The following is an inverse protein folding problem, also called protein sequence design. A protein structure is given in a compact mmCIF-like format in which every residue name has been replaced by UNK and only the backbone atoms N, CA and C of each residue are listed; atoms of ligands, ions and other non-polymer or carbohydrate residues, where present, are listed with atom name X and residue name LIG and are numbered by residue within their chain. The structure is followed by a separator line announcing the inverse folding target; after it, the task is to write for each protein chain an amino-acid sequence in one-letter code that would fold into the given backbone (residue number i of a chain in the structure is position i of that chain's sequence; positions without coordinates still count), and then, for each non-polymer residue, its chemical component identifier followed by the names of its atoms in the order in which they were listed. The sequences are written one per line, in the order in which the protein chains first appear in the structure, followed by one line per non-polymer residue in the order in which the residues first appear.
data_IF_032849355530
#
_entry.id   IF_032849355530
#
_cell.length_a   1.000
_cell.length_b   1.000
_cell.length_c   1.000
_cell.angle_alpha   90.00
_cell.angle_beta   90.00
_cell.angle_gamma   90.00
#
_symmetry.space_group_name_H-M   'P 1'
#
loop_
_entity.id
_entity.type
_entity.pdbx_description
1 polymer ?
#
# COMPACT_ATOMS: atom_id res chain seq x y z
N UNK A 1 -10.97 3.43 10.20
CA UNK A 1 -10.87 3.86 8.64
C UNK A 1 -9.65 5.29 9.18
N UNK A 2 -8.67 5.57 7.90
CA UNK A 2 -7.91 6.67 8.32
C UNK A 2 -8.06 7.79 7.15
N UNK A 3 -9.20 8.48 8.12
CA UNK A 3 -9.91 9.58 7.62
C UNK A 3 -8.90 10.88 8.00
N UNK A 4 -8.71 11.18 6.72
CA UNK A 4 -7.62 12.82 6.95
C UNK A 4 -8.19 13.68 7.71
N UNK A 5 -7.74 14.19 8.75
CA UNK A 5 -8.43 15.12 9.87
C UNK A 5 -8.25 16.47 9.39
N UNK A 6 -8.09 17.13 8.40
CA UNK A 6 -8.16 18.75 7.52
C UNK A 6 -9.00 17.86 6.33
N UNK A 7 -9.36 19.05 5.74
CA UNK A 7 -9.72 18.59 4.02
C UNK A 7 -8.70 18.83 3.14
N UNK A 8 -9.05 18.53 2.35
CA UNK A 8 -8.01 18.44 1.01
C UNK A 8 -7.72 20.01 -0.05
N UNK A 9 -6.66 20.40 0.40
CA UNK A 9 -6.33 22.19 -0.19
C UNK A 9 -5.84 22.06 -1.42
N UNK A 10 -6.08 22.40 -2.69
CA UNK A 10 -5.16 22.56 -3.88
C UNK A 10 -3.49 22.46 -3.51
N UNK A 11 -3.25 23.32 -2.68
CA UNK A 11 -1.78 23.83 -1.84
C UNK A 11 -1.20 22.84 -1.11
N UNK A 12 -2.03 21.85 -0.63
CA UNK A 12 -1.40 20.59 0.35
C UNK A 12 -1.77 19.24 -0.33
N UNK A 13 -2.42 19.10 -1.72
CA UNK A 13 -2.92 18.11 -1.73
C UNK A 13 -1.96 16.79 -2.24
N UNK A 14 -0.91 17.47 -2.70
CA UNK A 14 0.12 16.19 -3.19
C UNK A 14 0.86 15.71 -1.74
N UNK A 15 1.33 16.35 -0.70
CA UNK A 15 1.63 16.32 0.31
C UNK A 15 0.70 15.34 1.39
N UNK A 16 -0.82 15.56 1.48
CA UNK A 16 -1.53 15.03 1.74
C UNK A 16 -1.96 13.56 1.36
N UNK A 17 -1.73 13.79 -0.04
CA UNK A 17 -1.78 11.77 -0.80
C UNK A 17 -0.73 11.34 -0.58
N UNK A 18 0.29 11.69 -0.48
CA UNK A 18 1.84 11.21 -0.01
C UNK A 18 1.43 10.54 1.19
N UNK A 19 1.30 11.07 2.15
CA UNK A 19 0.94 10.77 3.76
C UNK A 19 0.24 9.79 3.31
N UNK A 20 -0.93 9.71 3.00
CA UNK A 20 -1.87 8.37 2.92
C UNK A 20 -1.33 7.70 2.02
N UNK A 21 -0.91 7.68 1.41
CA UNK A 21 0.27 6.42 0.74
C UNK A 21 1.03 5.77 1.44
N UNK A 22 1.85 6.96 2.45
CA UNK A 22 2.44 5.98 3.22
C UNK A 22 2.26 5.77 4.41
N UNK A 23 1.11 5.95 5.02
CA UNK A 23 0.20 5.19 5.91
C UNK A 23 -0.24 3.96 5.55
N UNK A 24 -0.80 3.93 4.12
CA UNK A 24 -1.25 2.64 3.96
C UNK A 24 -0.71 1.47 3.61
N UNK A 25 0.76 1.88 2.84
CA UNK A 25 1.51 0.78 2.47
C UNK A 25 2.31 0.25 3.42
N UNK A 26 2.21 0.91 4.59
CA UNK A 26 2.87 0.70 5.81
C UNK A 26 2.26 0.14 7.19
N UNK A 27 1.04 0.08 6.63
CA UNK A 27 0.12 -0.95 7.79
C UNK A 27 -0.40 -2.71 6.62
N UNK A 28 -0.30 -3.14 7.53
CA UNK A 28 -1.19 -4.96 7.19
C UNK A 28 -2.01 -4.85 6.13
N UNK A 29 -2.91 -3.91 6.16
CA UNK A 29 -3.62 -3.80 5.48
C UNK A 29 -4.11 -2.91 3.88
N UNK A 30 -2.50 -2.68 3.53
CA UNK A 30 -2.03 -2.69 2.49
C UNK A 30 -1.11 -3.42 1.76
N UNK A 31 -0.17 -3.66 2.55
CA UNK A 31 1.46 -4.48 2.59
C UNK A 31 2.01 -5.09 3.88
N UNK A 32 2.03 -6.31 3.90
CA UNK A 32 2.97 -7.36 4.75
C UNK A 32 3.70 -7.85 3.93
N UNK A 33 4.92 -8.63 4.58
CA UNK A 33 5.87 -9.48 4.26
C UNK A 33 5.95 -10.53 5.37
N UNK A 34 5.52 -11.64 4.84
CA UNK A 34 5.97 -12.77 6.07
C UNK A 34 7.30 -13.38 6.12
N UNK A 35 7.19 -14.27 7.25
CA UNK A 35 8.82 -14.42 7.59
C UNK A 35 9.49 -15.40 6.26
N UNK A 36 8.74 -15.89 5.44
CA UNK A 36 9.22 -16.61 4.12
C UNK A 36 9.84 -15.68 3.05
N UNK A 37 9.34 -14.29 3.13
CA UNK A 37 9.37 -13.53 2.22
C UNK A 37 8.57 -13.57 1.52
N UNK A 38 6.89 -14.23 1.58
CA UNK A 38 6.21 -13.73 0.78
C UNK A 38 5.44 -12.48 0.83
N UNK A 39 5.48 -11.78 0.04
CA UNK A 39 4.48 -10.37 0.03
C UNK A 39 2.80 -10.32 -0.11
N UNK A 40 2.05 -10.53 0.42
CA UNK A 40 0.64 -9.97 0.63
C UNK A 40 0.41 -8.33 0.82
N UNK A 41 -0.65 -8.40 -0.33
CA UNK A 41 -0.87 -6.52 -0.72
C UNK A 41 -2.41 -6.93 -0.50
N UNK A 42 -2.95 -5.83 -1.01
CA UNK A 42 -4.21 -5.07 -0.31
C UNK A 42 -4.81 -5.30 -2.26
N UNK A 43 -6.36 -5.96 -2.32
CA UNK A 43 -6.51 -6.33 -3.72
C UNK A 43 -7.20 -5.24 -4.06
N UNK A 44 -6.83 -3.79 -3.69
CA UNK A 44 -7.21 -2.77 -4.38
C UNK A 44 -6.35 -2.34 -5.31
N UNK A 45 -4.25 -3.07 -4.96
CA UNK A 45 -3.48 -3.34 -6.07
C UNK A 45 -3.89 -4.08 -7.05
N UNK A 46 -4.42 -4.85 -6.62
CA UNK A 46 -5.03 -5.80 -8.27
C UNK A 46 -6.27 -4.90 -8.63
N UNK A 47 -7.18 -4.50 -8.34
CA UNK A 47 -8.41 -4.20 -8.62
C UNK A 47 -8.66 -2.65 -9.45
N UNK A 48 -7.01 -1.76 -9.09
CA UNK A 48 -6.89 -0.28 -9.74
C UNK A 48 -5.61 -0.40 -10.09
N UNK A 49 -5.07 -1.75 -10.59
CA UNK A 49 -3.17 -2.32 -11.12
C UNK A 49 -3.12 -1.08 -11.78
N UNK A 50 -3.71 -0.15 -12.84
CA UNK A 50 -3.30 0.19 -13.12
C UNK A 50 -2.94 2.06 -13.34
N UNK A 51 -3.25 1.87 -11.48
CA UNK A 51 -2.96 4.06 -11.25
C UNK A 51 -1.62 3.28 -10.36
N UNK A 52 -1.17 2.14 -10.14
CA UNK A 52 0.36 1.58 -9.70
C UNK A 52 1.06 1.37 -10.07
N UNK A 53 0.25 0.54 -11.87
CA UNK A 53 1.82 -0.25 -12.39
C UNK A 53 0.68 -0.90 -13.28
N UNK A 54 1.20 -1.33 -14.50
CA UNK A 54 1.05 -2.71 -15.37
C UNK A 54 1.49 -4.35 -14.93
N UNK A 55 2.29 -4.42 -13.97
CA UNK A 55 2.93 -5.72 -13.63
C UNK A 55 3.47 -5.66 -12.07
N UNK A 56 3.91 -6.57 -11.70
CA UNK A 56 3.72 -6.58 -9.98
C UNK A 56 5.27 -6.01 -9.81
N UNK A 57 5.97 -5.79 -10.66
CA UNK A 57 7.63 -4.98 -10.36
C UNK A 57 6.87 -3.46 -10.30
N UNK A 58 6.00 -2.84 -11.37
CA UNK A 58 5.99 -1.27 -11.02
C UNK A 58 4.94 -1.09 -9.76
N UNK A 59 3.72 -2.27 -9.62
CA UNK A 59 3.22 -2.26 -8.07
C UNK A 59 4.23 -2.00 -6.97
N UNK A 60 5.24 -2.89 -6.93
CA UNK A 60 6.07 -3.05 -5.95
C UNK A 60 6.89 -1.80 -6.30
N UNK A 61 7.33 -1.09 -7.30
CA UNK A 61 8.19 -0.04 -7.12
C UNK A 61 7.45 0.97 -6.61
N UNK A 62 5.93 1.11 -6.57
CA UNK A 62 4.94 2.39 -5.85
C UNK A 62 5.07 1.85 -4.36
N UNK A 63 5.09 0.34 -4.00
CA UNK A 63 4.77 0.22 -2.42
C UNK A 63 6.21 0.69 -1.87
N UNK A 64 7.76 0.56 -2.43
CA UNK A 64 9.41 0.79 -2.11
C UNK A 64 9.13 2.23 -2.09
N UNK A 65 8.69 3.16 -2.53
CA UNK A 65 8.37 4.64 -2.77
C UNK A 65 7.97 5.16 -1.84
N UNK A 66 7.34 4.71 -0.99
CA UNK A 66 6.39 4.86 0.67
C UNK A 66 6.56 4.15 1.35
N UNK A 67 7.51 3.28 1.19
CA UNK A 67 7.40 1.87 2.32
C UNK A 67 8.57 2.62 3.63
N UNK A 68 8.24 2.73 4.75
CA UNK A 68 9.61 2.71 5.62
C UNK A 68 10.85 2.01 6.03
N UNK A 69 11.79 2.26 6.11
CA UNK A 69 12.92 1.41 5.87
C UNK A 69 12.96 0.12 5.90
N UNK A 70 12.17 -0.30 6.90
CA UNK A 70 12.33 -2.35 7.31
C UNK A 70 11.40 -2.64 6.44
N UNK A 71 10.09 -2.55 5.96
CA UNK A 71 9.22 -2.83 5.09
C UNK A 71 9.67 -2.50 3.65
N UNK A 72 10.38 -1.25 3.72
CA UNK A 72 11.48 -0.91 2.34
C UNK A 72 12.22 -2.65 1.55
N UNK A 73 13.53 -2.75 2.68
CA UNK A 73 14.48 -3.73 2.49
C UNK A 73 13.64 -5.43 2.10
N UNK A 74 12.54 -5.39 2.81
CA UNK A 74 11.80 -6.95 2.35
C UNK A 74 11.12 -6.73 1.11
N UNK A 75 11.09 -5.28 0.97
CA UNK A 75 10.05 -5.50 -0.69
C UNK A 75 11.32 -4.98 -2.18
N UNK A 76 12.43 -4.65 -1.63
CA UNK A 76 13.68 -5.02 -2.78
C UNK A 76 14.27 -6.21 -2.94
N UNK A 77 13.72 -7.54 -2.01
CA UNK A 77 14.24 -8.41 -1.82
C UNK A 77 13.27 -9.31 -2.63
N UNK A 78 12.02 -8.70 -2.80
CA UNK A 78 10.63 -9.77 -3.12
C UNK A 78 10.75 -9.63 -5.19
N UNK A 79 10.40 -10.65 -5.38
CA UNK A 79 9.93 -10.40 -6.81
C UNK A 79 9.15 -9.82 -7.77
N UNK A 80 8.44 -10.89 -6.56
CA UNK A 80 6.52 -10.80 -7.43
C UNK A 80 6.02 -10.31 -5.82
N UNK A 81 4.22 -10.26 -6.26
CA UNK A 81 3.57 -10.38 -5.23
C UNK A 81 2.65 -11.64 -4.95
N UNK A 82 2.83 -12.13 -3.68
CA UNK A 82 2.36 -13.75 -3.67
C UNK A 82 1.14 -13.86 -3.77
N UNK A 83 0.58 -12.94 -2.80
CA UNK A 83 -1.06 -13.15 -2.86
C UNK A 83 -1.73 -11.82 -2.49
N UNK A 84 -2.94 -11.51 -2.78
CA UNK A 84 -3.99 -10.42 -2.43
C UNK A 84 -5.07 -10.98 -1.70
N UNK A 85 -5.28 -9.91 -0.55
CA UNK A 85 -6.46 -9.81 0.28
C UNK A 85 -6.86 -8.37 0.58
N UNK A 86 -8.35 -8.74 0.43
CA UNK A 86 -9.21 -7.50 1.37
C UNK A 86 -9.94 -7.81 2.66
N UNK A 87 -9.39 -6.78 3.56
CA UNK A 87 -10.01 -6.79 4.73
C UNK A 87 -11.32 -5.72 4.97
N UNK A 88 -12.38 -6.52 4.52
CA UNK A 88 -13.64 -6.00 5.16
C UNK A 88 -14.22 -5.44 6.37
N UNK A 89 -13.42 -5.57 7.44
CA UNK A 89 -13.30 -5.34 8.62
C UNK A 89 -13.56 -3.58 9.05
N UNK A 90 -13.23 -2.42 8.04
CA UNK A 90 -13.44 -1.56 7.73
C UNK A 90 -15.37 -1.32 7.76
N UNK A 91 -15.80 -1.90 7.02
CA UNK A 91 -17.19 -1.32 6.72
C UNK A 91 -17.89 -2.60 7.73
N UNK A 92 -17.27 -3.29 8.50
CA UNK A 92 -18.01 -3.64 10.20
C UNK A 92 -18.44 -2.99 10.89
N UNK A 93 -19.17 -2.34 10.95
CA UNK A 93 -19.68 -0.92 12.47
C UNK A 93 -20.68 -1.88 12.87
N UNK A 94 -19.90 -2.53 14.05
CA UNK A 94 -20.52 -2.77 15.27
C UNK A 94 -20.63 -1.29 16.18
#
# INVERSE_FOLDING_TARGET
PNLALKPFTGASLNAMLDEGARAYVNHPRGVSVAADGSVKASSIYNWFSTDFGNNDKEILGHMIKYAAPALKAKLEAAKDIDSYDYDWAINDAK
#
